data_IF_291430283834
#
_entry.id   IF_291430283834
#
_cell.length_a   1.000
_cell.length_b   1.000
_cell.length_c   1.000
_cell.angle_alpha   90.00
_cell.angle_beta   90.00
_cell.angle_gamma   90.00
#
_symmetry.space_group_name_H-M   'P 1'
#
loop_
_entity.id
_entity.type
_entity.pdbx_description
1 polymer ?
#
# COMPACT_ATOMS: atom_id res chain seq x y z
N UNK A 1 -34.02 7.06 22.61
CA UNK A 1 -33.09 6.75 22.10
C UNK A 1 -33.37 5.65 21.65
N UNK A 2 -34.07 4.62 21.30
CA UNK A 2 -34.41 3.67 20.48
C UNK A 2 -34.28 4.00 18.91
N UNK A 3 -34.73 5.08 18.63
CA UNK A 3 -34.73 5.21 17.26
C UNK A 3 -33.39 6.25 16.33
N UNK A 4 -32.23 6.28 17.24
CA UNK A 4 -30.97 6.22 16.62
C UNK A 4 -30.40 5.49 16.70
N UNK A 5 -30.63 3.98 17.88
CA UNK A 5 -29.68 2.98 17.43
C UNK A 5 -29.60 2.13 16.61
N UNK A 6 -30.54 2.36 15.85
CA UNK A 6 -30.45 1.72 14.30
C UNK A 6 -29.63 2.07 13.41
N UNK A 7 -29.83 3.76 13.06
CA UNK A 7 -29.06 4.36 12.08
C UNK A 7 -27.75 4.11 12.43
N UNK A 8 -27.57 4.14 13.81
CA UNK A 8 -25.96 4.08 14.22
C UNK A 8 -25.23 2.92 13.83
N UNK A 9 -26.15 1.53 14.16
CA UNK A 9 -25.82 0.44 14.11
C UNK A 9 -25.36 -0.10 12.49
N UNK A 10 -26.37 0.94 11.55
CA UNK A 10 -26.02 0.94 10.01
C UNK A 10 -24.61 1.16 10.09
N UNK A 11 -24.49 2.49 10.35
CA UNK A 11 -23.40 3.44 9.92
C UNK A 11 -22.04 2.77 10.67
N UNK A 12 -21.89 1.94 11.78
CA UNK A 12 -20.98 1.35 11.79
C UNK A 12 -20.71 0.15 11.53
N UNK A 13 -21.64 -1.17 10.30
CA UNK A 13 -21.85 -1.97 10.07
C UNK A 13 -21.24 -0.97 8.53
N UNK A 14 -21.48 -0.50 7.89
CA UNK A 14 -20.95 0.35 6.61
C UNK A 14 -19.40 0.60 6.77
N UNK A 15 -18.78 1.56 8.08
CA UNK A 15 -17.41 2.06 8.42
C UNK A 15 -16.93 0.36 8.35
N UNK A 16 -17.13 -0.62 9.02
CA UNK A 16 -16.60 -1.83 8.92
C UNK A 16 -16.37 -2.52 8.15
N UNK A 17 -17.33 -2.52 6.50
CA UNK A 17 -17.06 -3.23 5.94
C UNK A 17 -16.18 -2.29 4.73
N UNK A 18 -16.19 -1.14 4.64
CA UNK A 18 -15.65 -0.28 4.12
C UNK A 18 -14.18 -0.42 4.30
N UNK A 19 -13.34 -0.60 5.59
CA UNK A 19 -12.29 -0.63 6.26
C UNK A 19 -11.90 -2.08 6.21
N UNK A 20 -12.30 -3.40 6.19
CA UNK A 20 -12.05 -3.97 5.83
C UNK A 20 -11.75 -4.28 4.57
N UNK A 21 -12.49 -3.77 3.36
CA UNK A 21 -12.48 -4.38 1.99
C UNK A 21 -11.45 -3.16 1.82
N UNK A 22 -10.72 -2.19 2.39
CA UNK A 22 -9.28 -0.94 2.20
C UNK A 22 -8.09 -2.18 2.87
N UNK A 23 -8.63 -2.90 3.82
CA UNK A 23 -7.51 -3.59 4.46
C UNK A 23 -7.20 -4.54 3.67
N UNK A 24 -8.06 -5.27 3.08
CA UNK A 24 -8.32 -6.77 2.17
C UNK A 24 -7.36 -6.27 0.82
N UNK A 25 -7.05 -5.04 0.25
CA UNK A 25 -6.83 -4.75 -1.08
C UNK A 25 -4.92 -3.86 -0.99
N UNK A 26 -4.56 -3.86 0.40
CA UNK A 26 -3.49 -3.19 0.66
C UNK A 26 -2.33 -3.36 0.44
N UNK A 27 -2.33 -4.78 0.24
CA UNK A 27 -0.57 -5.75 -0.06
C UNK A 27 -0.52 -6.29 -1.11
N UNK A 28 -1.88 -6.88 -1.85
CA UNK A 28 -1.58 -7.65 -2.55
C UNK A 28 -1.27 -7.34 -4.20
N UNK A 29 -2.53 -6.22 -4.11
CA UNK A 29 -2.33 -5.57 -5.11
C UNK A 29 -0.85 -4.69 -5.84
N UNK A 30 -0.16 -4.23 -4.82
CA UNK A 30 1.03 -3.61 -5.11
C UNK A 30 1.44 -4.89 -5.63
N UNK A 31 1.88 -5.99 -4.73
CA UNK A 31 3.08 -7.04 -5.19
C UNK A 31 2.71 -7.53 -7.05
N UNK A 32 1.55 -7.31 -6.98
CA UNK A 32 0.93 -7.78 -8.57
C UNK A 32 1.30 -6.66 -9.30
N UNK A 33 0.96 -5.85 -9.26
CA UNK A 33 1.71 -4.35 -10.19
C UNK A 33 3.40 -4.26 -10.29
N UNK A 34 3.86 -4.61 -8.86
CA UNK A 34 5.31 -4.26 -9.17
C UNK A 34 5.80 -5.96 -10.05
N UNK A 35 4.89 -6.67 -9.91
CA UNK A 35 5.33 -7.82 -11.35
C UNK A 35 4.97 -7.32 -12.69
N UNK A 36 4.08 -7.11 -12.89
CA UNK A 36 3.20 -6.78 -14.22
C UNK A 36 4.37 -5.71 -14.77
N UNK A 37 4.24 -4.63 -14.10
CA UNK A 37 5.78 -3.63 -14.62
C UNK A 37 7.14 -4.40 -15.42
N UNK A 38 7.43 -4.84 -14.20
CA UNK A 38 8.62 -5.72 -14.82
C UNK A 38 8.07 -6.85 -16.19
N UNK A 39 7.63 -6.98 -16.12
CA UNK A 39 7.34 -8.03 -17.20
C UNK A 39 7.17 -7.05 -18.36
N UNK A 40 6.28 -6.39 -18.34
CA UNK A 40 5.93 -4.84 -19.29
C UNK A 40 7.47 -4.29 -19.74
N UNK A 41 8.37 -3.95 -18.72
CA UNK A 41 9.54 -3.03 -18.99
C UNK A 41 10.28 -4.59 -20.32
N UNK A 42 10.48 -5.24 -19.87
CA UNK A 42 11.24 -6.48 -20.16
C UNK A 42 10.70 -7.18 -21.79
N UNK A 43 9.48 -6.81 -21.90
CA UNK A 43 8.84 -7.10 -23.01
C UNK A 43 8.89 -5.58 -24.26
N UNK A 44 9.22 -4.50 -23.48
CA UNK A 44 9.83 -3.08 -24.27
C UNK A 44 11.50 -3.16 -24.57
N UNK A 45 11.84 -3.05 -23.39
CA UNK A 45 13.39 -2.75 -23.83
C UNK A 45 14.19 -4.09 -23.81
N UNK A 46 13.86 -5.21 -23.86
CA UNK A 46 14.30 -6.79 -23.77
C UNK A 46 15.32 -6.74 -22.85
N UNK A 47 15.49 -5.79 -21.66
CA UNK A 47 16.09 -6.43 -20.86
C UNK A 47 15.51 -6.55 -19.33
N UNK A 48 16.43 -6.81 -18.09
CA UNK A 48 15.55 -6.85 -16.91
C UNK A 48 15.62 -6.01 -16.28
N UNK A 49 14.50 -5.64 -15.80
CA UNK A 49 13.98 -4.05 -15.11
C UNK A 49 15.02 -4.07 -14.18
N UNK A 50 15.11 -4.74 -12.94
CA UNK A 50 16.23 -4.62 -12.18
C UNK A 50 17.49 -4.70 -12.23
N UNK A 51 18.12 -5.26 -13.24
CA UNK A 51 19.18 -5.08 -14.07
C UNK A 51 19.29 -3.29 -14.57
N UNK A 52 18.49 -3.34 -14.99
CA UNK A 52 18.91 -2.14 -15.99
C UNK A 52 18.31 -0.83 -14.72
N UNK A 53 17.55 -0.88 -13.73
CA UNK A 53 17.41 0.33 -12.41
C UNK A 53 18.81 0.06 -11.60
N UNK A 54 19.29 -0.74 -11.60
CA UNK A 54 21.20 -1.10 -10.91
C UNK A 54 21.84 -0.02 -11.87
N UNK A 55 22.04 -0.56 -13.26
CA UNK A 55 22.64 0.51 -14.01
C UNK A 55 22.68 2.10 -14.35
N UNK A 56 21.60 2.30 -14.51
CA UNK A 56 21.09 3.18 -14.23
C UNK A 56 20.99 4.47 -12.96
N UNK A 57 20.60 3.87 -12.17
CA UNK A 57 20.66 4.30 -10.53
C UNK A 57 21.71 4.47 -9.56
N UNK A 58 22.28 3.15 -10.15
CA UNK A 58 23.78 2.10 -8.86
C UNK A 58 23.07 2.35 -7.73
N UNK A 59 21.37 1.88 -7.64
CA UNK A 59 20.61 1.27 -6.43
C UNK A 59 19.68 0.23 -6.54
N UNK A 60 20.22 -0.89 -5.69
CA UNK A 60 19.52 -1.96 -5.81
C UNK A 60 18.16 -1.65 -5.90
N UNK A 61 17.23 -2.31 -6.57
CA UNK A 61 15.79 -2.08 -6.83
C UNK A 61 14.81 -2.15 -5.71
N UNK A 62 15.50 -3.70 -4.77
CA UNK A 62 14.57 -4.09 -3.69
C UNK A 62 15.00 -3.45 -2.54
N UNK A 63 16.57 -2.93 -1.96
CA UNK A 63 16.40 -1.81 -1.64
C UNK A 63 15.96 -0.29 -1.15
N UNK A 64 15.73 -0.35 -2.93
CA UNK A 64 15.34 1.02 -3.47
C UNK A 64 13.53 1.50 -2.59
N UNK A 65 12.90 0.21 -3.19
CA UNK A 65 11.10 -0.27 -2.98
C UNK A 65 11.56 -0.10 -1.39
N UNK A 66 12.20 -0.60 -0.50
CA UNK A 66 11.99 -0.80 0.38
C UNK A 66 12.30 0.69 1.41
N UNK A 67 13.32 1.71 0.93
CA UNK A 67 13.79 3.09 1.55
C UNK A 67 11.91 3.96 0.94
N UNK A 68 11.67 3.37 -0.10
CA UNK A 68 10.58 4.67 -0.56
C UNK A 68 8.95 4.05 0.00
N UNK A 69 8.65 2.67 0.81
CA UNK A 69 7.81 1.85 0.94
C UNK A 69 7.42 1.21 2.11
N UNK A 70 8.70 0.88 3.23
CA UNK A 70 8.98 0.98 4.08
C UNK A 70 8.90 2.21 5.28
N UNK A 71 8.41 3.09 4.82
CA UNK A 71 8.11 4.11 5.17
C UNK A 71 6.19 4.45 5.28
N UNK A 72 5.68 3.27 4.84
CA UNK A 72 4.27 3.36 4.82
C UNK A 72 4.01 2.18 6.04
N UNK A 73 5.03 1.04 6.11
CA UNK A 73 4.58 0.27 7.29
C UNK A 73 4.60 0.99 8.73
N UNK A 74 5.56 1.57 8.74
CA UNK A 74 5.63 2.65 10.11
C UNK A 74 4.40 3.65 10.12
N UNK A 75 4.08 4.26 9.63
CA UNK A 75 3.10 5.48 9.20
C UNK A 75 1.67 5.09 9.84
N UNK A 76 1.51 3.80 10.20
CA UNK A 76 0.33 3.09 10.58
C UNK A 76 -0.45 2.99 12.25
N UNK A 77 1.06 4.23 12.86
CA UNK A 77 0.93 4.05 14.52
C UNK A 77 1.31 5.19 14.99
N UNK A 78 0.95 6.22 14.23
CA UNK A 78 0.89 7.60 14.73
C UNK A 78 -0.93 7.29 15.57
N UNK A 79 -0.92 7.31 15.96
CA UNK A 79 -2.38 7.49 17.37
C UNK A 79 -2.62 8.58 16.90
N UNK A 80 -3.26 9.31 16.91
CA UNK A 80 -4.10 10.92 17.61
C UNK A 80 -3.24 11.08 18.36
N UNK A 81 -2.45 10.75 19.66
CA UNK A 81 -1.87 11.30 20.67
C UNK A 81 -0.95 12.03 20.79
N UNK A 82 0.22 11.88 19.53
CA UNK A 82 1.78 12.50 19.16
C UNK A 82 1.67 14.16 18.51
N UNK A 83 0.21 14.53 18.49
CA UNK A 83 0.03 16.28 18.29
C UNK A 83 -0.91 16.71 19.22
N UNK A 84 -0.96 16.34 20.82
CA UNK A 84 -1.15 16.55 21.66
C UNK A 84 -0.28 17.04 22.95
N UNK A 85 0.98 16.78 22.38
CA UNK A 85 2.16 17.58 23.48
C UNK A 85 3.20 18.57 22.79
#
# INVERSE_FOLDING_TARGET
>A
MRKYTKTILAAALVLLVSSWAVYAHSGEDVKDWWTEMKEHHKAIHGDDFEAHHQSMHGEDWQEHVAACHDAMEDSGTTTAEDHMM
#
